data_IF_714416591269
#
_entry.id   IF_714416591269
#
_cell.length_a   1.000
_cell.length_b   1.000
_cell.length_c   1.000
_cell.angle_alpha   90.00
_cell.angle_beta   90.00
_cell.angle_gamma   90.00
#
_symmetry.space_group_name_H-M   'P 1'
#
loop_
_entity.id
_entity.type
_entity.pdbx_description
1 polymer ?
#
# COMPACT_ATOMS: atom_id res chain seq x y z
N UNK A 1 32.08 -34.54 -9.91
CA UNK A 1 30.30 -33.97 -10.24
C UNK A 1 29.27 -34.74 -9.26
N UNK A 2 28.71 -33.46 -8.14
CA UNK A 2 27.81 -33.87 -7.56
C UNK A 2 26.87 -33.04 -7.62
N UNK A 3 25.86 -33.13 -8.15
CA UNK A 3 24.53 -32.41 -8.25
C UNK A 3 24.52 -32.04 -6.77
N UNK A 4 23.98 -30.44 -6.60
CA UNK A 4 23.49 -29.91 -5.31
C UNK A 4 21.35 -30.43 -5.43
N UNK A 5 20.88 -30.68 -4.61
CA UNK A 5 19.57 -30.87 -4.92
C UNK A 5 18.75 -29.61 -5.44
N UNK A 6 17.77 -29.76 -6.01
CA UNK A 6 17.30 -28.66 -5.95
C UNK A 6 15.71 -28.47 -4.66
N UNK A 7 15.13 -26.82 -5.21
CA UNK A 7 14.60 -26.39 -4.34
C UNK A 7 13.09 -27.35 -3.95
N UNK A 8 12.69 -27.91 -4.91
CA UNK A 8 11.73 -29.51 -4.73
C UNK A 8 12.18 -30.39 -3.69
N UNK A 9 13.38 -30.92 -3.46
CA UNK A 9 13.86 -31.60 -3.15
C UNK A 9 14.43 -31.24 -1.63
N UNK A 10 14.43 -30.29 -1.42
CA UNK A 10 14.99 -29.44 -0.14
C UNK A 10 13.04 -29.36 0.69
N UNK A 11 12.16 -28.91 -0.06
CA UNK A 11 10.80 -28.79 0.26
C UNK A 11 10.27 -30.10 0.97
N UNK A 12 10.86 -31.45 -0.07
CA UNK A 12 9.98 -32.71 0.88
C UNK A 12 10.82 -32.87 2.28
N UNK A 13 11.85 -32.35 2.07
CA UNK A 13 12.94 -33.35 3.38
C UNK A 13 11.89 -32.41 5.08
N UNK A 14 12.06 -31.05 4.49
CA UNK A 14 11.45 -30.66 5.68
C UNK A 14 10.06 -31.20 6.17
N UNK A 15 9.29 -31.53 5.16
CA UNK A 15 7.88 -32.40 5.27
C UNK A 15 8.26 -33.59 5.95
N UNK A 16 8.48 -34.05 6.46
CA UNK A 16 9.27 -35.28 6.92
C UNK A 16 9.44 -35.60 8.24
N UNK A 17 10.22 -34.10 8.74
CA UNK A 17 10.77 -34.66 10.06
C UNK A 17 9.65 -33.83 11.25
N UNK A 18 8.31 -33.57 11.02
CA UNK A 18 7.39 -33.13 11.87
C UNK A 18 6.54 -33.61 12.59
N UNK A 19 6.92 -35.38 12.53
CA UNK A 19 6.20 -36.66 13.67
C UNK A 19 7.19 -36.00 15.02
N UNK A 20 7.39 -35.34 15.54
CA UNK A 20 7.05 -35.80 17.14
C UNK A 20 6.59 -34.48 17.91
N UNK A 21 5.66 -34.83 18.11
CA UNK A 21 5.05 -33.54 19.66
C UNK A 21 5.89 -33.30 20.58
N UNK A 22 5.73 -32.28 21.58
CA UNK A 22 5.89 -31.72 22.63
C UNK A 22 5.64 -30.70 22.69
N UNK A 23 4.97 -30.71 24.33
CA UNK A 23 3.94 -29.49 24.74
C UNK A 23 5.19 -28.59 25.20
N UNK A 24 4.88 -27.18 25.42
CA UNK A 24 4.95 -26.10 26.21
C UNK A 24 4.97 -24.42 25.41
N UNK A 25 4.36 -23.68 26.19
CA UNK A 25 4.17 -22.00 25.98
C UNK A 25 4.62 -21.60 24.80
N UNK A 26 3.82 -21.13 24.02
CA UNK A 26 3.93 -20.09 23.31
C UNK A 26 4.08 -18.70 23.23
N UNK A 27 5.65 -18.11 23.11
CA UNK A 27 6.06 -17.04 23.03
C UNK A 27 6.24 -16.75 21.27
N UNK A 28 5.78 -16.65 20.91
CA UNK A 28 5.57 -16.65 18.69
C UNK A 28 6.71 -15.47 18.71
N UNK A 29 7.19 -16.89 17.83
CA UNK A 29 8.18 -16.10 16.83
C UNK A 29 7.31 -16.47 15.31
N UNK A 30 7.71 -15.32 14.65
CA UNK A 30 7.34 -15.62 13.10
C UNK A 30 7.95 -16.30 12.20
N UNK A 31 8.27 -17.42 12.89
CA UNK A 31 8.09 -18.69 12.30
C UNK A 31 6.82 -19.39 12.31
N UNK A 32 6.17 -18.86 13.37
CA UNK A 32 4.73 -18.96 13.90
C UNK A 32 3.65 -18.41 13.15
N UNK A 33 3.85 -17.90 12.08
CA UNK A 33 3.24 -17.52 10.97
C UNK A 33 2.71 -19.41 10.54
N UNK A 34 2.19 -20.09 11.26
CA UNK A 34 1.15 -20.57 10.39
C UNK A 34 0.33 -19.46 9.54
N UNK A 35 0.56 -20.10 8.04
CA UNK A 35 -0.33 -19.01 7.45
C UNK A 35 -1.56 -19.22 7.38
N UNK A 36 -2.25 -18.86 8.66
CA UNK A 36 -3.85 -19.39 9.07
C UNK A 36 -4.89 -18.36 7.59
N UNK A 37 -5.16 -19.00 6.67
CA UNK A 37 -5.53 -18.77 5.88
C UNK A 37 -7.18 -18.94 6.00
N UNK A 38 -7.31 -18.70 7.25
CA UNK A 38 -8.75 -18.81 7.51
C UNK A 38 -9.53 -17.35 8.11
N UNK A 39 -8.63 -16.05 7.79
CA UNK A 39 -9.36 -14.86 7.72
C UNK A 39 -7.77 -13.60 8.43
N UNK A 40 -8.47 -12.52 8.07
CA UNK A 40 -7.62 -11.72 8.73
C UNK A 40 -7.37 -11.30 9.93
N UNK A 41 -6.21 -11.83 10.83
CA UNK A 41 -6.04 -11.35 11.98
C UNK A 41 -5.33 -10.17 12.42
N UNK A 42 -5.65 -9.57 13.58
CA UNK A 42 -5.23 -8.28 14.18
C UNK A 42 -3.45 -8.26 14.37
N UNK A 43 -2.95 -7.50 13.71
CA UNK A 43 -1.31 -7.19 13.88
C UNK A 43 -0.83 -6.26 15.16
N UNK A 44 -0.02 -6.91 15.88
CA UNK A 44 0.49 -5.60 16.79
C UNK A 44 1.42 -5.43 16.86
N UNK A 45 1.78 -4.06 17.57
CA UNK A 45 2.86 -3.55 17.31
C UNK A 45 3.05 -2.47 18.92
N UNK A 46 3.63 -2.53 19.50
CA UNK A 46 3.35 -2.37 20.89
C UNK A 46 1.82 -1.75 21.20
N UNK A 47 1.44 -0.64 21.53
CA UNK A 47 0.18 -0.21 21.74
C UNK A 47 -0.81 -0.51 20.74
N UNK A 48 -0.36 0.25 19.67
CA UNK A 48 -0.71 -0.45 17.95
C UNK A 48 -1.52 -1.77 17.73
N UNK A 49 -2.38 -1.71 17.21
CA UNK A 49 -2.85 -2.85 16.50
C UNK A 49 -3.31 -2.41 14.80
N UNK A 50 -3.41 -3.55 13.88
CA UNK A 50 -3.89 -3.18 12.54
C UNK A 50 -4.93 -4.44 12.12
N UNK A 51 -5.86 -4.42 11.75
CA UNK A 51 -7.00 -5.07 11.26
C UNK A 51 -8.26 -4.29 9.99
N UNK A 52 -8.50 -5.23 9.72
CA UNK A 52 -9.63 -4.91 8.91
C UNK A 52 -10.64 -4.78 9.57
N UNK A 53 -11.81 -3.19 9.48
CA UNK A 53 -12.82 -3.23 10.07
C UNK A 53 -13.77 -3.62 9.73
N UNK A 54 -14.29 -4.13 11.11
CA UNK A 54 -15.61 -5.48 10.86
C UNK A 54 -17.36 -5.11 11.12
N UNK A 55 -17.48 -3.36 10.78
CA UNK A 55 -18.46 -2.90 11.00
C UNK A 55 -18.86 -2.00 10.48
N UNK A 56 -20.16 -1.22 9.95
CA UNK A 56 -19.76 -0.27 9.54
C UNK A 56 -19.47 1.20 10.56
N UNK A 57 -19.61 1.01 11.70
CA UNK A 57 -19.54 2.33 12.90
C UNK A 57 -17.80 2.56 12.24
N UNK A 58 -16.86 1.45 12.32
CA UNK A 58 -15.53 1.15 12.00
C UNK A 58 -15.07 2.15 10.56
N UNK A 59 -15.95 1.59 9.70
CA UNK A 59 -15.41 2.42 8.29
C UNK A 59 -15.69 3.97 8.53
N UNK A 60 -17.12 4.12 9.25
CA UNK A 60 -17.31 5.45 9.63
C UNK A 60 -15.93 6.37 10.34
N UNK A 61 -15.48 5.32 11.30
CA UNK A 61 -14.50 6.34 11.54
C UNK A 61 -13.09 6.55 10.93
N UNK A 62 -12.84 5.53 9.60
CA UNK A 62 -11.80 5.20 8.68
C UNK A 62 -12.08 7.06 8.06
N UNK A 63 -13.57 6.91 7.56
CA UNK A 63 -14.10 8.20 6.45
C UNK A 63 -13.84 9.53 7.17
N UNK A 64 -14.17 9.25 8.83
CA UNK A 64 -14.14 10.51 9.31
C UNK A 64 -12.51 11.11 10.11
N UNK A 65 -12.06 10.23 10.13
CA UNK A 65 -10.61 10.18 10.17
C UNK A 65 -9.80 10.55 8.36
N UNK A 66 -9.95 10.38 7.70
CA UNK A 66 -9.65 10.73 6.34
C UNK A 66 -10.53 12.28 6.27
N UNK A 67 -11.11 12.63 6.40
CA UNK A 67 -11.94 13.93 6.53
C UNK A 67 -10.90 14.98 7.42
N UNK A 68 -10.56 14.50 8.32
CA UNK A 68 -9.97 15.19 9.45
C UNK A 68 -8.55 15.00 8.35
N UNK A 69 -8.10 14.80 7.72
CA UNK A 69 -6.52 14.32 7.34
C UNK A 69 -6.50 14.94 5.57
N UNK A 70 -7.23 15.01 5.12
CA UNK A 70 -7.18 15.54 3.89
C UNK A 70 -8.29 16.74 3.94
N UNK A 71 -8.74 17.02 4.24
CA UNK A 71 -9.58 18.55 3.99
C UNK A 71 -9.50 19.39 4.96
N UNK A 72 -9.32 18.87 6.39
CA UNK A 72 -9.18 20.45 7.34
C UNK A 72 -7.71 20.31 7.70
N UNK A 73 -7.09 19.28 7.48
CA UNK A 73 -5.43 19.65 7.53
C UNK A 73 -4.63 20.16 6.33
N UNK A 74 -4.92 19.09 5.31
CA UNK A 74 -4.39 19.33 4.17
C UNK A 74 -4.72 20.05 2.66
N UNK A 75 -6.19 20.79 3.08
CA UNK A 75 -6.69 21.81 2.85
C UNK A 75 -7.34 21.11 1.40
N UNK A 76 -8.05 19.99 1.38
CA UNK A 76 -8.43 19.27 0.04
C UNK A 76 -10.20 20.04 0.06
N UNK A 77 -11.22 20.24 -0.85
CA UNK A 77 -11.91 20.80 -1.08
C UNK A 77 -13.25 20.15 -1.01
N UNK A 78 -13.93 19.79 0.32
CA UNK A 78 -15.05 18.47 -0.33
C UNK A 78 -15.99 19.19 -0.63
N UNK A 79 -17.06 17.93 -1.17
CA UNK A 79 -17.99 17.89 -1.30
C UNK A 79 -18.90 18.32 -0.38
N UNK A 80 -20.44 19.09 -1.03
CA UNK A 80 -21.08 18.81 -0.13
C UNK A 80 -21.83 18.26 1.20
N UNK A 81 -21.53 17.17 0.64
CA UNK A 81 -21.99 15.74 1.26
C UNK A 81 -20.68 15.88 2.27
N UNK A 82 -19.76 15.85 1.70
CA UNK A 82 -18.24 15.20 2.79
C UNK A 82 -18.34 16.04 3.60
N UNK A 83 -18.68 17.82 2.82
CA UNK A 83 -19.03 18.47 4.47
C UNK A 83 -19.76 18.43 5.17
N UNK A 84 -20.97 17.95 4.91
CA UNK A 84 -22.14 17.73 6.10
C UNK A 84 -21.90 16.88 7.04
N UNK A 85 -21.39 15.46 6.61
CA UNK A 85 -21.41 14.71 7.34
C UNK A 85 -19.74 14.25 8.02
N UNK A 86 -19.29 15.61 7.37
CA UNK A 86 -17.74 15.35 8.28
C UNK A 86 -16.60 13.95 7.72
N UNK A 87 -16.99 13.92 6.60
CA UNK A 87 -16.71 12.25 6.04
C UNK A 87 -16.28 12.79 4.59
N UNK A 88 -14.98 11.63 4.16
CA UNK A 88 -14.69 11.45 3.24
C UNK A 88 -15.33 9.62 2.57
N UNK A 89 -16.23 10.47 1.29
CA UNK A 89 -16.94 9.31 1.32
C UNK A 89 -16.92 9.09 -0.19
N UNK A 90 -16.85 8.02 -0.77
CA UNK A 90 -17.20 7.65 -2.28
C UNK A 90 -17.77 6.04 -2.32
N UNK A 91 -18.30 6.20 -3.62
CA UNK A 91 -19.28 4.86 -3.64
C UNK A 91 -18.14 3.48 -3.62
N UNK A 92 -17.06 3.79 -3.72
CA UNK A 92 -15.87 2.62 -3.20
C UNK A 92 -15.99 2.38 -2.20
N UNK A 93 -16.14 2.90 -1.00
CA UNK A 93 -16.15 2.48 0.04
C UNK A 93 -17.18 1.44 0.91
N UNK A 94 -18.51 0.84 -0.05
CA UNK A 94 -18.84 0.06 0.11
C UNK A 94 -18.57 -1.46 -0.02
N UNK A 95 -17.67 -1.51 -0.89
CA UNK A 95 -17.17 -2.91 -1.66
C UNK A 95 -15.66 -3.09 -1.21
N UNK A 96 -14.92 -2.20 -0.69
CA UNK A 96 -13.84 -2.18 -0.32
C UNK A 96 -13.51 -2.37 1.14
N UNK A 97 -12.99 -3.11 1.41
CA UNK A 97 -12.52 -3.43 2.93
C UNK A 97 -11.11 -2.16 3.16
N UNK A 98 -11.41 -2.09 4.38
CA UNK A 98 -10.73 -0.69 4.86
C UNK A 98 -9.79 -1.15 6.32
N UNK A 99 -8.73 -1.34 6.01
CA UNK A 99 -7.15 -1.42 6.96
C UNK A 99 -7.34 -0.60 7.66
N UNK A 100 -7.50 -0.71 9.12
CA UNK A 100 -7.60 0.11 10.26
C UNK A 100 -5.86 0.19 11.39
N UNK A 101 -5.84 1.29 11.50
CA UNK A 101 -4.94 1.09 12.35
C UNK A 101 -5.47 1.80 13.83
N UNK A 102 -5.67 1.31 14.93
CA UNK A 102 -5.69 0.93 16.30
C UNK A 102 -4.89 1.26 17.60
N UNK A 103 -5.30 2.35 18.03
CA UNK A 103 -4.70 2.33 19.22
C UNK A 103 -5.47 2.01 20.34
N UNK A 104 -5.04 0.85 20.95
CA UNK A 104 -5.10 0.12 22.01
C UNK A 104 -5.64 0.92 23.55
N UNK A 105 -4.28 1.99 23.72
CA UNK A 105 -4.63 3.11 24.68
C UNK A 105 -6.04 3.84 24.95
N UNK A 106 -6.47 4.04 24.06
CA UNK A 106 -7.72 5.06 23.43
C UNK A 106 -9.08 4.01 23.47
N UNK A 107 -8.80 2.61 23.23
CA UNK A 107 -10.19 1.77 23.16
C UNK A 107 -9.95 0.77 21.86
N UNK A 108 -10.47 -0.43 21.78
CA UNK A 108 -10.63 -1.36 20.92
C UNK A 108 -12.10 -0.90 19.50
N UNK A 109 -12.48 0.00 19.86
CA UNK A 109 -13.85 0.45 19.52
C UNK A 109 -13.32 1.57 18.08
N UNK A 110 -14.58 2.12 16.98
CA UNK A 110 -14.35 3.43 16.16
C UNK A 110 -13.43 4.63 16.96
N UNK A 111 -13.31 4.68 17.52
CA UNK A 111 -12.93 6.15 18.66
C UNK A 111 -11.02 5.96 18.79
N UNK A 112 -10.83 4.93 18.24
CA UNK A 112 -9.28 4.38 18.51
C UNK A 112 -9.29 3.85 17.67
N UNK A 113 -9.25 4.86 16.21
CA UNK A 113 -8.62 4.71 14.46
C UNK A 113 -7.72 6.28 14.28
N UNK A 114 -6.76 5.72 14.23
CA UNK A 114 -5.91 6.38 14.25
C UNK A 114 -4.69 6.42 12.57
N UNK A 115 -5.11 5.48 12.05
CA UNK A 115 -4.62 5.33 10.26
C UNK A 115 -5.51 4.20 9.99
N UNK A 116 -5.50 4.17 8.50
CA UNK A 116 -6.17 3.55 7.72
C UNK A 116 -5.79 3.59 6.15
N UNK A 117 -5.73 2.66 5.56
CA UNK A 117 -5.80 2.35 3.96
C UNK A 117 -7.07 1.53 3.84
N UNK A 118 -7.58 2.15 2.36
CA UNK A 118 -8.60 1.13 1.80
C UNK A 118 -8.39 0.35 0.73
N UNK A 119 -8.53 -1.33 0.77
CA UNK A 119 -8.22 -1.80 -0.20
C UNK A 119 -9.15 -2.34 -0.56
N UNK A 120 -9.37 -2.24 -2.51
CA UNK A 120 -9.92 -2.79 -3.47
C UNK A 120 -9.67 -3.99 -4.26
N UNK A 121 -9.87 -4.85 -4.04
CA UNK A 121 -9.46 -6.16 -4.93
C UNK A 121 -10.54 -6.11 -6.10
N UNK A 122 -10.24 -6.89 -7.20
CA UNK A 122 -10.84 -6.80 -8.32
C UNK A 122 -11.98 -7.24 -8.66
N UNK A 123 -12.49 -8.74 -7.72
CA UNK A 123 -13.02 -9.12 -7.62
C UNK A 123 -14.51 -7.90 -6.69
N UNK A 124 -14.27 -7.33 -6.02
CA UNK A 124 -14.99 -6.38 -5.36
C UNK A 124 -15.01 -4.94 -6.41
N UNK A 125 -14.22 -4.55 -7.05
CA UNK A 125 -14.25 -3.82 -7.97
C UNK A 125 -15.29 -4.02 -9.18
N UNK A 126 -15.20 -5.20 -9.95
CA UNK A 126 -16.02 -6.06 -10.20
C UNK A 126 -17.94 -5.57 -10.14
N UNK A 127 -17.76 -5.07 -9.04
CA UNK A 127 -19.64 -5.08 -8.12
C UNK A 127 -19.57 -3.65 -8.30
N UNK A 128 -18.87 -2.54 -8.79
CA UNK A 128 -19.00 -1.72 -9.14
C UNK A 128 -18.95 -1.14 -10.57
N UNK A 129 -17.89 -2.25 -11.51
CA UNK A 129 -17.61 -2.06 -12.88
C UNK A 129 -16.45 -1.50 -13.27
N UNK A 130 -15.73 -0.67 -12.00
CA UNK A 130 -14.39 -0.51 -12.39
C UNK A 130 -13.48 -0.09 -10.95
N UNK A 131 -12.45 0.23 -10.86
CA UNK A 131 -11.11 0.76 -9.93
C UNK A 131 -11.22 2.40 -10.08
N UNK A 132 -10.44 2.76 -8.78
CA UNK A 132 -11.14 4.14 -8.38
C UNK A 132 -10.02 4.69 -9.55
N UNK A 133 -8.84 4.21 -9.39
CA UNK A 133 -7.68 4.52 -10.70
C UNK A 133 -8.24 4.80 -12.40
N UNK A 134 -9.19 4.39 -12.71
CA UNK A 134 -9.74 4.56 -13.98
C UNK A 134 -10.13 5.95 -14.32
N UNK A 135 -10.27 6.60 -12.84
CA UNK A 135 -11.03 8.30 -13.06
C UNK A 135 -9.75 8.68 -13.41
N UNK A 136 -8.25 8.34 -13.16
CA UNK A 136 -7.35 9.33 -13.52
C UNK A 136 -6.06 8.57 -14.78
N UNK A 137 -6.56 6.91 -14.68
CA UNK A 137 -5.17 6.30 -15.69
C UNK A 137 -5.97 5.32 -16.48
N UNK A 138 -5.66 5.22 -18.08
CA UNK A 138 -5.84 4.12 -18.39
C UNK A 138 -5.37 2.90 -17.81
N UNK A 139 -5.73 1.98 -16.64
CA UNK A 139 -5.05 0.60 -16.23
C UNK A 139 -5.27 -0.51 -17.46
N UNK A 140 -6.09 -0.51 -18.61
CA UNK A 140 -6.13 -1.56 -19.06
C UNK A 140 -5.02 -2.74 -19.35
N UNK A 141 -3.83 -2.17 -19.47
CA UNK A 141 -2.71 -3.25 -19.18
C UNK A 141 -2.81 -4.04 -18.04
N UNK A 142 -3.12 -4.00 -16.53
CA UNK A 142 -3.54 -4.39 -15.41
C UNK A 142 -4.84 -5.00 -15.98
N UNK A 143 -6.00 -4.56 -16.32
CA UNK A 143 -7.14 -5.88 -15.96
C UNK A 143 -7.37 -6.44 -16.87
N UNK A 144 -6.46 -6.66 -18.21
CA UNK A 144 -6.11 -7.61 -19.14
C UNK A 144 -5.02 -8.81 -18.57
N UNK A 145 -4.00 -8.17 -17.73
CA UNK A 145 -3.40 -8.99 -16.71
C UNK A 145 -4.23 -10.13 -16.19
N UNK A 146 -3.80 -11.47 -16.22
CA UNK A 146 -4.41 -12.55 -16.13
C UNK A 146 -3.83 -12.97 -14.16
N UNK A 147 -4.19 -11.45 -13.13
CA UNK A 147 -3.95 -11.98 -12.33
C UNK A 147 -4.91 -11.14 -10.79
N UNK A 148 -4.91 -11.18 -9.34
CA UNK A 148 -5.59 -10.76 -8.52
C UNK A 148 -4.96 -9.26 -8.34
N UNK A 149 -5.65 -8.14 -8.62
CA UNK A 149 -5.48 -7.28 -8.44
C UNK A 149 -5.74 -6.45 -7.49
N UNK A 150 -4.92 -5.93 -6.67
CA UNK A 150 -5.34 -4.41 -5.23
C UNK A 150 -5.30 -3.56 -5.37
N UNK A 151 -6.16 -2.72 -5.71
CA UNK A 151 -5.79 -1.06 -5.43
C UNK A 151 -5.84 -0.63 -4.19
N UNK A 152 -5.01 0.17 -3.79
CA UNK A 152 -5.17 0.85 -2.81
C UNK A 152 -4.86 2.46 -2.55
N UNK A 153 -5.94 3.16 -2.08
CA UNK A 153 -6.33 3.99 -1.51
C UNK A 153 -6.21 4.93 -0.40
N UNK A 154 -6.71 6.34 0.05
CA UNK A 154 -6.98 7.16 0.59
C UNK A 154 -6.03 6.63 2.09
N UNK A 155 -5.13 6.71 1.78
CA UNK A 155 -4.41 6.31 3.12
C UNK A 155 -3.90 7.62 3.73
N UNK A 156 -4.19 7.21 5.39
CA UNK A 156 -3.85 8.68 6.02
C UNK A 156 -3.36 7.57 7.53
N UNK A 157 -2.44 9.08 8.38
CA UNK A 157 -2.60 8.73 9.54
C UNK A 157 -2.76 10.12 10.62
N UNK A 158 -3.45 9.79 11.47
CA UNK A 158 -3.17 10.89 12.78
C UNK A 158 -2.22 11.55 12.65
N UNK A 159 -2.48 12.96 12.51
CA UNK A 159 -1.19 13.83 12.82
C UNK A 159 -0.27 12.76 13.75
N UNK A 160 -0.90 13.07 15.18
CA UNK A 160 -0.55 12.48 16.37
C UNK A 160 0.33 11.09 16.53
N UNK A 161 -0.18 10.35 15.36
CA UNK A 161 0.88 9.16 15.14
C UNK A 161 1.57 8.83 13.69
N UNK A 162 1.85 9.89 12.81
CA UNK A 162 3.00 10.18 11.87
C UNK A 162 4.27 9.62 12.11
N UNK A 163 4.85 9.02 13.37
CA UNK A 163 5.82 8.19 13.35
C UNK A 163 5.84 6.84 12.43
N UNK A 164 7.40 6.27 12.50
CA UNK A 164 7.39 5.00 12.08
C UNK A 164 6.67 3.96 12.36
N UNK A 165 6.10 3.46 13.19
CA UNK A 165 5.17 2.51 13.77
C UNK A 165 4.09 2.31 13.21
N UNK A 166 3.00 3.33 12.97
CA UNK A 166 1.46 3.56 12.09
C UNK A 166 2.14 3.07 11.16
N UNK A 167 2.91 4.08 10.17
CA UNK A 167 3.11 3.74 8.81
C UNK A 167 3.50 1.50 8.50
N UNK A 168 4.36 1.71 9.02
CA UNK A 168 5.49 0.27 9.30
C UNK A 168 4.28 -0.74 9.88
N UNK A 169 3.41 -0.90 10.32
CA UNK A 169 2.15 -1.43 11.14
C UNK A 169 1.19 -1.76 9.75
N UNK A 170 0.59 -0.60 9.01
CA UNK A 170 -0.10 -0.39 7.93
C UNK A 170 0.39 -1.61 6.72
N UNK A 171 1.84 -1.26 6.63
CA UNK A 171 2.72 -1.90 5.53
C UNK A 171 2.34 -3.40 5.49
N UNK A 172 2.91 -3.72 6.95
CA UNK A 172 2.93 -4.89 7.52
C UNK A 172 1.07 -5.75 7.14
N UNK A 173 0.07 -4.72 7.88
CA UNK A 173 -1.27 -5.26 7.08
C UNK A 173 -1.52 -5.40 5.64
N UNK A 174 -1.20 -4.79 4.77
CA UNK A 174 -1.04 -5.07 3.53
C UNK A 174 -0.40 -5.80 2.91
N UNK A 175 0.98 -6.61 3.57
CA UNK A 175 1.72 -7.57 2.99
C UNK A 175 0.74 -8.83 3.40
N UNK A 176 0.23 -9.40 5.06
CA UNK A 176 -0.76 -9.91 5.11
C UNK A 176 -2.32 -9.86 4.37
N UNK A 177 -2.34 -8.98 4.04
CA UNK A 177 -3.39 -8.50 2.97
C UNK A 177 -3.10 -9.27 1.43
N UNK A 178 -1.93 -9.28 0.92
CA UNK A 178 -1.59 -9.54 -0.18
C UNK A 178 -1.35 -10.75 0.03
N UNK A 179 -1.17 -11.98 0.72
CA UNK A 179 -1.01 -13.20 1.07
C UNK A 179 -2.14 -13.75 1.75
N UNK A 180 -2.89 -13.43 1.73
CA UNK A 180 -4.17 -14.12 2.22
C UNK A 180 -5.17 -14.03 0.91
N UNK A 181 -5.49 -13.38 0.06
CA UNK A 181 -5.64 -12.98 -0.87
C UNK A 181 -5.15 -13.23 -1.94
N UNK A 182 -4.02 -13.82 -1.88
CA UNK A 182 -3.19 -14.08 -3.01
C UNK A 182 -2.91 -13.00 -4.20
N UNK A 183 -3.07 -12.08 -3.92
CA UNK A 183 -3.09 -10.31 -4.77
C UNK A 183 -1.85 -10.76 -5.43
N UNK A 184 -2.18 -10.45 -6.94
CA UNK A 184 -0.39 -10.59 -7.73
C UNK A 184 0.27 -9.20 -7.82
N UNK A 185 -0.59 -8.16 -8.21
CA UNK A 185 -0.24 -6.86 -8.32
C UNK A 185 -0.79 -5.75 -6.96
N UNK A 186 -0.26 -4.97 -6.70
CA UNK A 186 -0.61 -4.13 -5.57
C UNK A 186 -0.57 -2.53 -6.46
N UNK A 187 -1.35 -1.79 -6.62
CA UNK A 187 -1.63 -0.54 -7.35
C UNK A 187 -2.48 0.57 -6.75
N UNK A 188 -2.02 1.69 -7.35
CA UNK A 188 -3.08 2.99 -7.21
C UNK A 188 -2.34 4.53 -7.24
N UNK A 189 -3.20 5.54 -6.97
CA UNK A 189 -2.53 6.34 -7.06
C UNK A 189 -1.88 7.06 -5.86
N UNK A 190 -1.00 7.39 -5.87
CA UNK A 190 0.15 8.35 -5.41
C UNK A 190 0.52 9.38 -5.27
N UNK A 191 0.42 10.47 -3.99
CA UNK A 191 0.36 11.65 -4.48
C UNK A 191 1.49 12.67 -3.87
N UNK A 192 2.37 13.53 -4.84
CA UNK A 192 3.17 14.74 -4.77
C UNK A 192 2.32 15.62 -4.11
N UNK A 193 2.86 16.59 -3.11
CA UNK A 193 1.63 17.41 -2.29
C UNK A 193 2.33 19.08 -3.63
N UNK A 194 1.13 19.62 -4.04
CA UNK A 194 0.92 20.62 -4.86
C UNK A 194 0.53 20.26 -6.29
N UNK A 195 -0.18 21.61 -7.02
CA UNK A 195 -0.23 21.17 -8.44
C UNK A 195 0.18 22.27 -9.67
N UNK A 196 1.23 22.55 -9.08
CA UNK A 196 1.88 23.20 -10.21
C UNK A 196 3.47 21.83 -10.20
N UNK A 197 2.73 21.39 -11.45
CA UNK A 197 4.32 19.99 -12.03
C UNK A 197 5.48 20.90 -12.28
N UNK A 198 5.92 21.88 -12.81
CA UNK A 198 7.12 22.70 -12.99
C UNK A 198 7.83 22.77 -11.27
N UNK A 199 7.16 23.02 -10.24
CA UNK A 199 7.54 23.39 -9.06
C UNK A 199 7.87 21.89 -8.67
N UNK A 200 7.43 20.52 -9.15
CA UNK A 200 7.64 19.05 -9.35
C UNK A 200 8.61 18.62 -10.31
N UNK A 201 9.17 19.31 -11.33
CA UNK A 201 10.20 19.03 -12.29
C UNK A 201 11.24 17.76 -11.54
N UNK A 202 11.65 17.85 -10.65
CA UNK A 202 12.83 17.16 -10.68
C UNK A 202 12.41 15.60 -10.24
N UNK A 203 11.57 16.22 -8.92
CA UNK A 203 10.47 14.67 -8.91
C UNK A 203 10.28 13.68 -9.68
N UNK A 204 9.27 14.29 -10.76
CA UNK A 204 8.69 14.04 -11.53
C UNK A 204 9.45 13.15 -12.70
N UNK A 205 10.50 14.07 -13.69
CA UNK A 205 11.73 13.85 -14.30
C UNK A 205 12.27 12.20 -13.20
N UNK A 206 12.58 12.77 -12.11
CA UNK A 206 13.15 11.52 -11.82
C UNK A 206 12.24 10.20 -11.15
N UNK A 207 11.01 10.65 -10.95
CA UNK A 207 10.35 9.00 -10.84
C UNK A 207 9.98 8.55 -12.40
N UNK A 208 10.20 9.57 -13.25
CA UNK A 208 10.08 8.70 -14.64
C UNK A 208 11.10 8.13 -15.39
N UNK A 209 12.44 8.68 -15.00
CA UNK A 209 13.53 7.80 -15.82
C UNK A 209 14.25 6.65 -15.18
N UNK A 210 13.82 7.07 -12.93
CA UNK A 210 14.42 5.51 -12.96
C UNK A 210 13.53 4.64 -12.18
N UNK A 211 11.89 4.92 -12.09
CA UNK A 211 11.05 3.84 -12.20
C UNK A 211 9.98 3.81 -12.91
N UNK A 212 9.99 4.27 -14.15
CA UNK A 212 8.98 4.08 -14.90
C UNK A 212 8.31 2.33 -15.27
N UNK A 213 7.38 2.15 -15.07
CA UNK A 213 6.89 0.35 -15.52
C UNK A 213 7.44 -0.01 -16.48
N UNK A 214 7.66 -0.94 -17.27
CA UNK A 214 8.12 -1.94 -18.95
C UNK A 214 6.81 -1.73 -18.73
N UNK A 215 6.67 -1.42 -20.34
CA UNK A 215 5.58 -1.46 -21.59
C UNK A 215 4.48 -2.22 -20.75
N UNK A 216 4.45 -3.24 -20.60
CA UNK A 216 3.83 -4.69 -20.57
C UNK A 216 3.07 -4.18 -18.61
N UNK A 217 3.16 -3.76 -18.06
CA UNK A 217 2.93 -2.72 -16.64
C UNK A 217 2.40 -1.52 -16.79
N UNK A 218 2.91 -0.79 -17.65
CA UNK A 218 2.82 0.79 -18.19
C UNK A 218 1.55 1.06 -17.83
N UNK A 219 0.79 1.86 -16.98
CA UNK A 219 -0.18 2.12 -16.30
C UNK A 219 -0.24 3.92 -16.71
N UNK A 220 -1.00 4.34 -17.68
CA UNK A 220 -0.68 5.51 -17.93
C UNK A 220 -1.76 6.42 -17.83
N UNK A 221 -1.29 8.06 -17.72
CA UNK A 221 -2.76 8.94 -17.19
C UNK A 221 -3.43 8.88 -18.45
N UNK A 222 -4.77 9.20 -17.96
CA UNK A 222 -6.00 9.48 -19.31
C UNK A 222 -5.47 10.59 -20.18
N UNK A 223 -5.61 10.62 -21.54
CA UNK A 223 -5.20 11.64 -22.77
C UNK A 223 -5.44 13.81 -21.93
N UNK A 224 -6.57 13.69 -21.53
CA UNK A 224 -7.87 14.94 -21.06
C UNK A 224 -6.69 14.67 -19.74
N UNK A 225 -5.94 14.09 -18.79
CA UNK A 225 -5.72 14.43 -17.71
C UNK A 225 -4.05 14.83 -17.71
N UNK A 226 -3.10 14.04 -18.62
CA UNK A 226 -2.11 13.56 -19.07
C UNK A 226 -1.24 14.85 -18.29
N UNK A 227 -0.33 15.28 -17.65
CA UNK A 227 0.83 15.71 -17.50
C UNK A 227 2.04 15.36 -17.88
N UNK A 228 3.07 15.30 -19.11
CA UNK A 228 4.44 15.27 -18.77
C UNK A 228 5.24 15.17 -17.56
N UNK A 229 5.82 13.85 -17.19
CA UNK A 229 6.86 13.76 -16.36
C UNK A 229 8.30 13.83 -16.43
N UNK A 230 8.42 14.06 -17.92
CA UNK A 230 10.07 14.39 -18.72
C UNK A 230 9.96 16.15 -18.50
N UNK A 231 10.39 16.97 -17.27
CA UNK A 231 10.19 17.91 -17.20
C UNK A 231 11.30 18.72 -17.10
N UNK A 232 12.80 18.14 -17.21
CA UNK A 232 14.28 18.69 -17.07
C UNK A 232 15.07 17.22 -17.61
N UNK A 233 16.43 17.97 -17.43
CA UNK A 233 17.54 17.19 -17.98
C UNK A 233 17.69 15.90 -16.44
N UNK A 234 17.69 14.57 -17.70
CA UNK A 234 17.99 13.58 -16.28
C UNK A 234 19.03 13.74 -15.58
N UNK A 235 20.14 13.68 -16.52
CA UNK A 235 21.71 13.58 -16.59
C UNK A 235 22.31 14.87 -15.08
N UNK A 236 21.46 15.96 -15.30
CA UNK A 236 21.25 16.85 -14.51
C UNK A 236 21.31 17.08 -12.89
N UNK A 237 20.10 15.82 -12.79
CA UNK A 237 19.40 15.54 -11.55
C UNK A 237 20.54 15.14 -10.04
N UNK A 238 19.84 15.49 -9.00
CA UNK A 238 20.49 15.28 -7.71
C UNK A 238 19.36 14.53 -7.41
N UNK A 239 20.20 13.22 -7.39
CA UNK A 239 19.30 11.83 -7.19
C UNK A 239 18.80 11.88 -5.57
N UNK A 240 19.63 12.36 -4.96
CA UNK A 240 19.50 12.18 -3.17
C UNK A 240 18.77 13.36 -3.03
N UNK A 241 18.44 14.41 -3.72
CA UNK A 241 17.50 15.51 -3.13
C UNK A 241 16.29 15.13 -3.40
N UNK A 242 16.23 14.40 -5.23
CA UNK A 242 14.44 14.06 -5.42
C UNK A 242 14.41 13.17 -4.12
N UNK A 243 14.75 12.06 -4.05
CA UNK A 243 14.53 10.80 -3.00
C UNK A 243 14.35 11.38 -1.76
N UNK A 244 14.90 12.34 -1.23
CA UNK A 244 14.51 13.16 0.16
C UNK A 244 13.42 14.05 -0.24
N UNK A 245 13.00 14.64 -1.48
CA UNK A 245 12.22 15.36 -1.17
C UNK A 245 10.79 14.53 -1.42
N UNK A 246 10.94 13.50 -2.28
CA UNK A 246 9.87 12.59 -1.92
C UNK A 246 8.84 12.10 -1.31
N UNK A 247 7.38 12.01 -0.98
CA UNK A 247 6.87 11.42 0.12
C UNK A 247 6.96 10.33 0.99
N UNK A 248 7.03 9.83 1.61
CA UNK A 248 7.40 8.53 2.33
C UNK A 248 6.52 7.45 1.78
N UNK A 249 5.39 7.95 1.53
CA UNK A 249 4.54 6.50 0.80
C UNK A 249 5.25 6.25 -0.53
N UNK A 250 5.19 7.51 -0.95
CA UNK A 250 5.99 6.97 -2.71
C UNK A 250 7.10 6.21 -2.77
N UNK A 251 8.31 7.19 -1.64
CA UNK A 251 9.32 6.05 -1.08
C UNK A 251 9.00 4.63 -0.51
N UNK A 252 8.25 4.24 -0.10
CA UNK A 252 7.98 3.08 0.46
C UNK A 252 7.51 2.19 -0.81
N UNK A 253 7.06 2.23 -1.76
CA UNK A 253 6.76 1.47 -3.11
C UNK A 253 7.61 1.26 -3.29
N UNK A 254 8.95 2.54 -3.54
CA UNK A 254 10.04 2.38 -4.89
C UNK A 254 10.95 1.23 -3.35
N UNK A 255 11.18 1.35 -2.55
CA UNK A 255 11.64 0.63 -1.87
C UNK A 255 11.23 -1.22 -1.80
N UNK A 256 9.56 -1.43 -2.10
CA UNK A 256 9.76 -2.38 -2.70
C UNK A 256 10.14 -2.95 -4.10
N UNK A 257 10.68 -2.09 -4.88
CA UNK A 257 10.52 -2.43 -6.27
C UNK A 257 9.49 -1.94 -7.14
N UNK A 258 8.75 -1.27 -6.64
CA UNK A 258 7.35 -0.47 -7.28
C UNK A 258 8.45 0.26 -8.61
N UNK A 259 7.09 0.42 -9.11
CA UNK A 259 7.23 1.34 -10.22
C UNK A 259 6.64 2.35 -10.20
N UNK A 260 6.45 3.55 -11.20
CA UNK A 260 5.52 4.10 -11.78
C UNK A 260 4.73 4.07 -13.29
N UNK A 261 3.87 4.97 -12.98
CA UNK A 261 2.93 4.76 -14.63
C UNK A 261 3.39 5.97 -15.24
N UNK A 262 3.06 6.50 -16.03
CA UNK A 262 3.10 7.17 -17.33
C UNK A 262 2.22 8.43 -17.25
N UNK A 263 2.95 9.93 -17.05
CA UNK A 263 2.35 10.95 -17.05
C UNK A 263 1.52 10.84 -15.36
N UNK A 264 2.01 11.90 -14.98
CA UNK A 264 1.13 12.86 -13.66
C UNK A 264 -0.25 13.09 -13.89
N UNK A 265 -1.23 13.38 -12.93
CA UNK A 265 -2.21 13.82 -13.07
C UNK A 265 -2.31 14.86 -12.61
N UNK A 266 -2.31 16.14 -12.61
CA UNK A 266 -3.02 17.24 -10.92
C UNK A 266 -4.64 16.99 -11.20
N UNK A 267 -4.49 16.89 -9.22
CA UNK A 267 -5.48 16.84 -8.49
C UNK A 267 -6.10 18.20 -7.93
N UNK A 268 -6.52 19.27 -8.76
CA UNK A 268 -7.03 21.11 -7.63
C UNK A 268 -7.83 20.64 -6.52
N UNK A 269 -8.57 18.80 -6.49
CA UNK A 269 -9.68 19.07 -5.22
C UNK A 269 -8.89 18.91 -3.90
N UNK A 270 -7.56 17.44 -3.99
CA UNK A 270 -6.58 17.06 -2.94
C UNK A 270 -5.36 18.16 -3.30
N UNK A 271 -5.13 19.00 -3.74
CA UNK A 271 -4.00 19.52 -4.00
C UNK A 271 -2.72 19.35 -4.23
N UNK A 272 -2.91 18.05 -4.51
CA UNK A 272 -1.74 17.15 -5.30
C UNK A 272 -1.79 17.12 -6.97
N UNK A 273 0.24 16.65 -7.06
CA UNK A 273 -0.11 15.78 -8.16
C UNK A 273 0.43 14.14 -8.03
N UNK A 274 -0.48 13.89 -9.12
CA UNK A 274 -0.29 12.37 -8.38
C UNK A 274 0.24 11.44 -9.53
N UNK A 275 1.09 10.55 -9.28
CA UNK A 275 1.39 9.55 -9.95
C UNK A 275 1.07 8.17 -9.88
N UNK A 276 0.27 7.11 -10.65
CA UNK A 276 0.18 5.86 -10.89
C UNK A 276 1.89 4.93 -10.04
N UNK A 277 1.34 4.14 -9.28
CA UNK A 277 1.87 3.64 -8.41
C UNK A 277 1.85 1.81 -8.08
N UNK A 278 2.82 0.74 -8.95
CA UNK A 278 2.40 -0.24 -9.10
C UNK A 278 3.71 -1.32 -7.90
N UNK A 279 3.54 -2.52 -7.67
CA UNK A 279 4.25 -3.32 -7.44
C UNK A 279 3.60 -4.73 -7.28
N UNK A 280 4.59 -5.82 -7.69
CA UNK A 280 4.33 -7.32 -8.30
C UNK A 280 4.51 -8.18 -6.82
N UNK A 281 3.35 -8.63 -6.42
CA UNK A 281 3.85 -9.41 -5.08
C UNK A 281 4.85 -10.36 -4.86
N UNK A 282 5.70 -11.14 -5.79
CA UNK A 282 6.99 -11.57 -6.33
C UNK A 282 7.99 -10.40 -5.04
N UNK A 283 7.35 -9.03 -5.88
CA UNK A 283 8.91 -8.61 -5.57
C UNK A 283 8.67 -8.04 -3.47
N UNK A 284 7.74 -7.99 -3.59
CA UNK A 284 7.30 -7.73 -1.97
C UNK A 284 8.00 -9.10 -1.08
N UNK A 285 7.31 -10.10 -1.59
CA UNK A 285 7.95 -11.68 -1.22
C UNK A 285 9.63 -11.55 -0.79
N UNK A 286 9.83 -11.50 -1.82
CA UNK A 286 11.73 -11.14 -1.47
C UNK A 286 12.19 -10.78 -0.78
N UNK A 287 11.78 -9.29 -0.85
CA UNK A 287 12.51 -8.34 -0.02
C UNK A 287 12.42 -8.53 1.95
N UNK A 288 10.49 -8.78 2.17
CA UNK A 288 10.19 -9.41 2.98
C UNK A 288 10.74 -10.80 4.00
N UNK A 289 11.16 -11.50 2.84
CA UNK A 289 11.72 -12.49 3.93
C UNK A 289 12.89 -12.62 3.72
N UNK A 290 14.07 -11.25 2.77
CA UNK A 290 15.18 -11.53 3.31
C UNK A 290 15.65 -10.17 4.52
N UNK A 291 14.45 -9.65 4.80
CA UNK A 291 14.29 -8.52 6.00
C UNK A 291 14.24 -9.57 7.52
N UNK A 292 13.90 -10.31 6.94
CA UNK A 292 13.34 -11.71 8.27
C UNK A 292 14.59 -12.91 8.42
N UNK A 293 15.05 -13.00 7.21
CA UNK A 293 16.40 -14.13 6.75
C UNK A 293 17.60 -13.00 8.28
N UNK A 294 17.58 -11.85 7.78
CA UNK A 294 18.74 -11.25 8.52
C UNK A 294 18.25 -10.83 10.25
N UNK A 295 16.91 -10.91 10.52
CA UNK A 295 17.06 -10.70 11.61
C UNK A 295 17.11 -12.08 12.63
N UNK A 296 16.55 -12.95 11.77
CA UNK A 296 16.94 -14.53 12.40
C UNK A 296 18.63 -14.85 12.71
N UNK A 297 19.24 -14.70 11.64
CA UNK A 297 20.96 -14.13 12.07
C UNK A 297 21.31 -13.86 13.11
N UNK A 298 20.75 -12.67 13.11
CA UNK A 298 21.42 -11.56 14.25
C UNK A 298 20.21 -12.11 15.12
N UNK A 299 19.61 -12.75 15.71
CA UNK A 299 19.25 -13.55 16.52
C UNK A 299 19.72 -14.97 17.50
N UNK A 300 20.44 -15.68 16.11
CA UNK A 300 21.29 -16.98 16.38
C UNK A 300 22.62 -16.43 16.38
N UNK A 301 23.18 -15.52 16.47
CA UNK A 301 24.19 -14.82 17.03
C UNK A 301 24.27 -14.38 18.97
#
# INVERSE_FOLDING_TARGET
MTDAPNHAQLLRALAQDDSASLVGETRGSLSTLELDRTGFHELRGGQLGVRIAANEAERDAAQALRYRVFFEEMGASPSAEAQRLGRDIDPFDDVADHLLVIDHEIGSGPEAVVGTYRLLRSDAAAKIGRFYSQGEYDISVLTEFPGRLLEVGRSCVDRAYRGRSAMQLLWRGIASYIFLHRIDVLFGCASLPGTDPDALADELTYLYHNHLAPPALRIRALEDRYVDMQRGDPHALDHRRCLARLPPLIKGYLRLGGYVGDGAVVDHEFNTTDVAVLVKSELLADKYYRHYERRLRDALE
#
